data_IF_746093805889
#
_entry.id   IF_746093805889
#
_cell.length_a   1.000
_cell.length_b   1.000
_cell.length_c   1.000
_cell.angle_alpha   90.00
_cell.angle_beta   90.00
_cell.angle_gamma   90.00
#
_symmetry.space_group_name_H-M   'P 1'
#
loop_
_entity.id
_entity.type
_entity.pdbx_description
1 polymer ?
#
# COMPACT_ATOMS: atom_id res chain seq x y z
N UNK A 1 -3.42 -5.70 -16.55
CA UNK A 1 -1.73 -4.67 -16.28
C UNK A 1 -1.68 -4.74 -15.01
N UNK A 2 -1.76 -6.20 -14.14
CA UNK A 2 -1.17 -6.29 -12.58
C UNK A 2 -0.04 -6.31 -12.50
N UNK A 3 0.91 -5.18 -12.36
CA UNK A 3 2.22 -5.43 -12.56
C UNK A 3 2.62 -5.29 -11.07
N UNK A 4 2.93 -6.41 -10.70
CA UNK A 4 3.03 -6.69 -9.20
C UNK A 4 4.35 -5.71 -8.62
N UNK A 5 4.77 -5.06 -7.42
CA UNK A 5 5.33 -4.52 -7.44
C UNK A 5 6.39 -4.79 -6.72
N UNK A 6 7.54 -4.49 -7.70
CA UNK A 6 8.91 -4.85 -8.29
C UNK A 6 9.67 -4.57 -6.79
N UNK A 7 10.83 -5.22 -6.35
CA UNK A 7 11.64 -5.26 -5.19
C UNK A 7 12.62 -3.80 -4.87
N UNK A 8 12.76 -3.35 -6.41
CA UNK A 8 13.39 -1.95 -6.47
C UNK A 8 12.77 -0.43 -6.17
N UNK A 9 11.38 -0.98 -5.96
CA UNK A 9 10.15 -0.09 -5.84
C UNK A 9 9.49 0.50 -4.73
N UNK A 10 10.11 -0.98 -3.76
CA UNK A 10 9.85 -0.76 -2.49
C UNK A 10 10.43 -0.03 -1.59
N UNK A 11 9.59 0.94 -1.03
CA UNK A 11 10.53 1.72 -0.05
C UNK A 11 9.45 1.99 1.17
N UNK A 12 10.10 1.31 2.40
CA UNK A 12 9.03 1.49 3.44
C UNK A 12 8.58 3.06 3.95
N UNK A 13 6.82 3.20 4.60
CA UNK A 13 6.58 4.03 4.03
C UNK A 13 5.97 4.34 5.56
N UNK A 14 5.92 5.69 6.08
CA UNK A 14 5.76 5.53 7.64
C UNK A 14 4.38 6.00 7.61
N UNK A 15 3.62 6.55 7.31
CA UNK A 15 2.54 7.24 7.71
C UNK A 15 1.22 6.44 7.02
N UNK A 16 0.98 5.22 7.95
CA UNK A 16 -0.21 4.29 7.50
C UNK A 16 -0.58 3.19 8.69
N UNK A 17 -1.53 2.71 8.84
CA UNK A 17 -1.99 2.01 9.73
C UNK A 17 -2.61 0.53 9.23
N UNK A 18 -2.72 -0.59 9.92
CA UNK A 18 -3.45 -1.45 9.56
C UNK A 18 -5.01 -1.30 10.10
N UNK A 19 -6.25 -2.03 9.29
CA UNK A 19 -7.24 -2.08 10.05
C UNK A 19 -7.89 -3.42 10.79
N UNK A 20 -8.96 -3.29 11.23
CA UNK A 20 -9.37 -4.48 12.09
C UNK A 20 -9.65 -5.30 10.78
N UNK A 21 -9.86 -5.27 9.75
CA UNK A 21 -9.82 -6.40 8.58
C UNK A 21 -8.82 -6.91 7.71
N UNK A 22 -8.05 -6.37 8.65
CA UNK A 22 -6.72 -7.17 7.91
C UNK A 22 -6.05 -6.48 6.24
N UNK A 23 -6.73 -5.74 6.22
CA UNK A 23 -6.53 -4.57 4.92
C UNK A 23 -5.12 -3.30 5.73
N UNK A 24 -4.79 -2.61 4.96
CA UNK A 24 -3.59 -1.27 5.51
C UNK A 24 -4.29 -0.19 4.90
N UNK A 25 -4.20 1.24 5.55
CA UNK A 25 -4.39 2.02 4.93
C UNK A 25 -3.39 3.50 4.61
N UNK A 26 -3.26 4.31 4.09
CA UNK A 26 -2.05 5.08 3.90
C UNK A 26 -3.00 6.29 4.67
N UNK A 27 -2.34 6.77 5.31
CA UNK A 27 -3.01 8.37 6.09
C UNK A 27 -2.22 9.77 5.46
N UNK A 28 -1.67 9.70 3.99
CA UNK A 28 -1.29 10.57 3.41
C UNK A 28 -2.31 10.53 2.17
N UNK A 29 -2.89 9.86 1.59
CA UNK A 29 -3.61 9.66 0.43
C UNK A 29 -4.99 10.43 0.79
N UNK A 30 -5.21 11.11 -0.59
CA UNK A 30 -6.53 12.00 -0.20
C UNK A 30 -7.72 11.06 -0.52
N UNK A 31 -7.56 9.99 -0.73
CA UNK A 31 -8.48 8.81 -1.04
C UNK A 31 -8.24 7.75 -0.14
N UNK A 32 -7.49 7.95 1.25
CA UNK A 32 -7.70 7.16 2.34
C UNK A 32 -7.69 5.34 1.92
N UNK A 33 -6.66 5.34 0.30
CA UNK A 33 -7.02 3.63 -0.78
C UNK A 33 -6.68 2.66 0.69
N UNK A 34 -7.16 1.58 0.92
CA UNK A 34 -7.25 0.41 1.98
C UNK A 34 -6.94 -0.63 0.84
N UNK A 35 -5.85 -1.12 1.16
CA UNK A 35 -4.96 -1.90 0.19
C UNK A 35 -5.38 -3.49 0.70
N UNK A 36 -5.57 -3.78 -0.23
CA UNK A 36 -5.48 -5.63 0.26
C UNK A 36 -3.44 -5.66 -0.57
N UNK A 37 -3.65 -7.18 -0.27
CA UNK A 37 -2.11 -7.78 -0.27
C UNK A 37 -1.22 -7.82 -1.98
N UNK A 38 -0.63 -7.32 -2.48
CA UNK A 38 -0.24 -7.03 -3.53
C UNK A 38 -1.13 -5.61 -4.68
N UNK A 39 -1.73 -5.34 -3.63
CA UNK A 39 -2.62 -4.02 -4.18
C UNK A 39 -1.91 -3.13 -4.29
N UNK A 40 -1.63 -2.10 -5.53
CA UNK A 40 -1.41 -0.57 -5.79
C UNK A 40 -2.22 0.15 -5.13
N UNK A 41 -1.93 0.97 -4.78
CA UNK A 41 -2.86 2.29 -4.63
C UNK A 41 -3.24 3.28 -5.81
N UNK A 42 -4.20 3.93 -5.86
CA UNK A 42 -4.58 5.08 -7.10
C UNK A 42 -3.56 6.04 -6.93
N UNK A 43 -2.62 6.57 -6.26
CA UNK A 43 -1.43 7.39 -6.61
C UNK A 43 -0.68 6.43 -7.25
N UNK A 44 -0.23 5.27 -7.58
CA UNK A 44 0.61 4.05 -8.36
C UNK A 44 1.98 4.40 -7.97
N UNK A 45 1.85 5.31 -6.72
CA UNK A 45 3.55 5.02 -5.79
C UNK A 45 4.00 4.30 -4.98
N UNK A 46 2.41 3.96 -3.89
CA UNK A 46 2.26 3.52 -3.25
C UNK A 46 1.63 1.77 -3.38
N UNK A 47 1.94 1.08 -1.97
CA UNK A 47 1.05 -0.32 -2.42
C UNK A 47 1.65 -1.20 -0.80
N UNK A 48 0.63 -2.51 -1.14
CA UNK A 48 0.96 -3.36 0.37
C UNK A 48 1.50 -4.69 -0.37
N UNK A 49 2.81 -4.96 0.38
CA UNK A 49 4.07 -5.60 0.28
C UNK A 49 4.38 -6.35 1.45
N UNK A 50 4.09 -7.90 1.88
CA UNK A 50 4.44 -8.54 3.04
C UNK A 50 3.75 -7.89 4.25
N UNK A 51 2.73 -7.46 4.13
CA UNK A 51 1.71 -6.76 5.47
C UNK A 51 2.37 -5.23 5.53
N UNK A 52 3.04 -5.13 4.84
CA UNK A 52 3.55 -3.19 4.86
C UNK A 52 3.13 -2.69 4.10
N UNK A 53 3.02 -1.20 3.80
CA UNK A 53 3.14 -0.02 2.96
C UNK A 53 4.42 0.00 2.46
N UNK A 54 4.60 0.12 1.10
CA UNK A 54 5.47 0.31 0.19
C UNK A 54 5.41 1.39 -0.79
#
# INVERSE_FOLDING_TARGET
MDEAISLDERYPAKYWHKLDDGRIQCDLCPRDCKLHEGQRGACFVRGRVEDTMV
#
